data_IF_043773499707
#
_entry.id   IF_043773499707
#
_cell.length_a   1.000
_cell.length_b   1.000
_cell.length_c   1.000
_cell.angle_alpha   90.00
_cell.angle_beta   90.00
_cell.angle_gamma   90.00
#
_symmetry.space_group_name_H-M   'P 1'
#
loop_
_entity.id
_entity.type
_entity.pdbx_description
1 polymer ?
#
# COMPACT_ATOMS: atom_id res chain seq x y z
N UNK A 1 26.40 -33.69 35.99
CA UNK A 1 27.25 -31.96 36.94
C UNK A 1 26.52 -31.33 35.98
N UNK A 2 25.98 -30.62 36.90
CA UNK A 2 24.85 -29.97 36.53
C UNK A 2 25.23 -28.48 36.25
N UNK A 3 24.87 -27.91 35.01
CA UNK A 3 25.18 -26.77 34.77
C UNK A 3 23.91 -26.00 35.00
N UNK A 4 24.16 -25.24 36.30
CA UNK A 4 22.91 -24.18 36.40
C UNK A 4 23.22 -22.68 35.95
N UNK A 5 22.40 -22.41 34.56
CA UNK A 5 22.00 -21.15 33.76
C UNK A 5 21.54 -20.29 35.11
N UNK A 6 23.04 -19.62 35.63
CA UNK A 6 22.85 -17.86 36.38
C UNK A 6 22.85 -17.21 35.68
N UNK A 7 22.12 -16.68 34.73
CA UNK A 7 21.85 -15.30 34.32
C UNK A 7 20.59 -14.44 35.06
N UNK A 8 21.26 -13.36 36.10
CA UNK A 8 20.39 -12.48 36.48
C UNK A 8 20.57 -11.59 35.27
N UNK A 9 19.82 -11.39 34.80
CA UNK A 9 20.01 -9.80 33.98
C UNK A 9 19.51 -8.97 34.31
N UNK A 10 20.26 -7.88 35.23
CA UNK A 10 19.98 -7.13 36.29
C UNK A 10 19.44 -5.77 34.71
N UNK A 11 18.17 -6.14 35.38
CA UNK A 11 17.45 -5.03 34.65
C UNK A 11 16.89 -3.86 35.49
N UNK A 12 17.53 -3.32 36.79
CA UNK A 12 16.91 -2.64 37.71
C UNK A 12 16.45 -0.86 38.00
N UNK A 13 16.84 -0.34 36.60
CA UNK A 13 16.45 0.91 36.58
C UNK A 13 15.65 1.36 35.46
N UNK A 14 15.63 0.93 34.55
CA UNK A 14 14.58 1.40 33.39
C UNK A 14 12.93 0.54 33.63
N UNK A 15 12.81 -0.01 34.23
CA UNK A 15 11.65 -0.27 34.84
C UNK A 15 10.58 0.54 35.63
N UNK A 16 11.13 1.41 36.72
CA UNK A 16 10.43 2.03 37.14
C UNK A 16 9.80 3.23 37.03
N UNK A 17 10.39 3.71 35.52
CA UNK A 17 10.06 5.07 35.12
C UNK A 17 9.35 4.75 34.00
N UNK A 18 9.29 3.55 33.64
CA UNK A 18 7.59 3.48 32.09
C UNK A 18 6.59 3.41 32.82
N UNK A 19 5.60 3.73 32.53
CA UNK A 19 3.70 3.42 32.60
C UNK A 19 3.83 2.38 31.86
N UNK A 20 2.61 1.15 33.19
CA UNK A 20 2.03 0.27 32.16
C UNK A 20 1.85 0.51 30.81
N UNK A 21 2.11 -0.82 30.07
CA UNK A 21 2.09 -1.02 28.60
C UNK A 21 0.65 -0.89 28.42
N UNK A 22 -0.22 -1.39 29.18
CA UNK A 22 -1.80 -2.00 29.26
C UNK A 22 -2.42 -0.23 29.44
N UNK A 23 -1.39 0.85 30.82
CA UNK A 23 -2.43 2.01 30.26
C UNK A 23 -2.42 3.03 29.22
N UNK A 24 -1.08 2.91 28.98
CA UNK A 24 -0.71 3.61 27.50
C UNK A 24 -1.62 3.09 26.53
N UNK A 25 -1.48 1.92 25.81
CA UNK A 25 -2.40 1.61 24.94
C UNK A 25 -3.84 1.85 25.05
N UNK A 26 -4.51 1.71 26.33
CA UNK A 26 -5.77 2.25 26.75
C UNK A 26 -5.83 4.08 26.32
N UNK A 27 -4.83 4.54 26.65
CA UNK A 27 -4.51 6.02 26.38
C UNK A 27 -4.37 6.23 24.99
N UNK A 28 -3.51 5.25 23.50
CA UNK A 28 -3.92 5.64 22.45
C UNK A 28 -5.15 5.38 22.27
N UNK A 29 -5.82 4.09 22.02
CA UNK A 29 -7.23 3.74 21.83
C UNK A 29 -8.48 5.32 22.04
N UNK A 30 -8.41 5.60 23.52
CA UNK A 30 -8.79 6.86 23.65
C UNK A 30 -8.80 8.13 23.19
N UNK A 31 -7.56 8.28 22.53
CA UNK A 31 -6.77 9.59 22.04
C UNK A 31 -7.15 9.58 20.87
N UNK A 32 -7.32 8.21 19.85
CA UNK A 32 -7.51 8.05 18.65
C UNK A 32 -9.04 8.27 18.41
N UNK A 33 -10.21 7.83 19.26
CA UNK A 33 -11.42 7.72 19.32
C UNK A 33 -11.88 9.26 19.84
N UNK A 34 -10.92 9.87 20.77
CA UNK A 34 -11.62 10.89 21.57
C UNK A 34 -12.95 10.93 22.36
N UNK A 35 -13.21 9.47 22.74
CA UNK A 35 -13.89 8.59 23.49
C UNK A 35 -13.54 7.40 24.22
N UNK A 36 -13.87 7.39 25.62
CA UNK A 36 -13.89 6.47 26.51
C UNK A 36 -14.77 5.48 26.23
N UNK A 37 -15.93 5.80 25.74
CA UNK A 37 -16.82 4.44 25.28
C UNK A 37 -16.26 3.63 24.41
N UNK A 38 -15.55 4.39 23.34
CA UNK A 38 -15.16 3.59 22.17
C UNK A 38 -13.65 3.09 22.54
N UNK A 39 -13.04 3.12 23.56
CA UNK A 39 -11.81 3.11 23.80
C UNK A 39 -12.18 1.72 24.77
N UNK A 40 -13.63 1.55 25.94
CA UNK A 40 -13.86 0.92 26.33
C UNK A 40 -14.18 -0.64 25.64
N UNK A 41 -14.30 -0.57 24.50
CA UNK A 41 -15.23 -1.73 23.33
C UNK A 41 -13.93 -2.57 23.17
N UNK A 42 -12.50 -1.24 22.55
CA UNK A 42 -11.64 -1.92 22.24
C UNK A 42 -10.70 -3.06 22.98
N UNK A 43 -11.20 -1.81 24.08
CA UNK A 43 -10.51 -2.69 25.66
C UNK A 43 -10.90 -3.59 26.25
N UNK A 44 -11.86 -4.20 25.78
CA UNK A 44 -12.95 -4.76 27.01
C UNK A 44 -12.95 -4.76 28.29
N UNK A 45 -13.02 -3.58 27.88
CA UNK A 45 -13.57 -2.65 29.54
C UNK A 45 -14.56 -1.91 29.86
N UNK A 46 -15.07 -1.58 31.10
CA UNK A 46 -16.34 -0.48 30.96
C UNK A 46 -15.61 0.59 31.01
N UNK A 47 -16.12 2.04 30.39
CA UNK A 47 -15.91 3.34 30.54
C UNK A 47 -15.47 3.49 31.76
N UNK A 48 -16.27 3.36 32.82
CA UNK A 48 -15.45 3.86 34.07
C UNK A 48 -14.20 3.32 34.25
N UNK A 49 -13.27 1.97 34.15
CA UNK A 49 -12.50 1.21 33.74
C UNK A 49 -11.38 1.92 33.28
N UNK A 50 -11.81 2.57 31.94
CA UNK A 50 -10.96 3.23 31.22
C UNK A 50 -10.44 4.58 31.56
N UNK A 51 -11.93 5.36 32.79
CA UNK A 51 -11.38 6.65 32.70
C UNK A 51 -10.10 6.53 34.38
N UNK A 52 -10.59 5.49 34.72
CA UNK A 52 -9.72 5.40 35.98
C UNK A 52 -7.89 5.06 35.52
N UNK A 53 -7.73 4.37 34.69
CA UNK A 53 -6.43 3.65 34.16
C UNK A 53 -5.92 5.15 33.67
N UNK A 54 -7.01 6.06 32.73
CA UNK A 54 -6.44 7.01 32.75
C UNK A 54 -5.95 8.13 33.38
N UNK A 55 -6.63 8.33 34.29
CA UNK A 55 -6.29 8.95 35.98
C UNK A 55 -5.23 8.74 36.44
N UNK A 56 -4.77 7.30 36.01
CA UNK A 56 -3.69 6.58 37.21
C UNK A 56 -2.96 7.13 36.48
N UNK A 57 -2.56 6.87 34.94
CA UNK A 57 -1.35 7.03 33.70
C UNK A 57 -1.15 9.11 34.16
N UNK A 58 -1.89 9.36 33.90
CA UNK A 58 -1.84 11.34 34.15
C UNK A 58 -1.05 11.72 35.67
N UNK A 59 -1.46 10.76 36.41
CA UNK A 59 -1.37 10.94 38.03
C UNK A 59 0.50 10.29 38.01
N UNK A 60 0.99 9.35 37.34
CA UNK A 60 1.82 8.96 37.00
C UNK A 60 3.09 9.62 36.10
N UNK A 61 2.61 10.38 34.86
CA UNK A 61 3.19 11.36 34.31
C UNK A 61 3.60 12.39 35.28
N UNK A 62 2.51 12.86 36.13
CA UNK A 62 2.33 14.21 36.68
C UNK A 62 1.55 15.29 35.74
N UNK A 63 1.00 14.87 34.46
CA UNK A 63 0.27 15.47 33.92
C UNK A 63 -0.81 15.39 32.95
N UNK A 64 -2.08 16.00 33.01
CA UNK A 64 -3.47 15.69 32.76
C UNK A 64 -3.06 15.52 30.77
N UNK A 65 -3.37 14.73 30.71
CA UNK A 65 -3.58 14.26 28.72
C UNK A 65 -4.96 14.36 28.07
N UNK A 66 -5.32 14.69 29.08
CA UNK A 66 -7.15 14.60 28.59
C UNK A 66 -7.51 16.25 28.80
N UNK A 67 -8.36 16.59 28.52
CA UNK A 67 -9.81 17.66 28.71
C UNK A 67 -10.65 17.08 28.74
N UNK A 68 -11.63 16.96 29.69
CA UNK A 68 -13.17 16.55 29.86
C UNK A 68 -14.04 17.57 29.85
N UNK A 69 -14.90 17.86 29.21
CA UNK A 69 -16.26 18.47 29.16
C UNK A 69 -17.64 17.51 29.03
N UNK A 70 -18.78 17.74 29.68
CA UNK A 70 -19.57 17.40 30.00
C UNK A 70 -20.30 16.44 28.75
N UNK A 71 -19.91 16.57 27.35
CA UNK A 71 -20.39 16.09 25.99
C UNK A 71 -18.94 15.75 25.10
N UNK A 72 -17.77 15.88 25.17
CA UNK A 72 -16.65 15.90 24.17
C UNK A 72 -15.81 15.56 25.36
N UNK A 73 -14.54 14.91 24.62
CA UNK A 73 -13.03 14.48 25.32
C UNK A 73 -12.10 14.73 24.33
N UNK A 74 -10.99 15.86 24.89
CA UNK A 74 -10.03 16.67 24.33
C UNK A 74 -8.80 16.04 24.10
N UNK A 75 -7.77 15.89 23.62
CA UNK A 75 -6.39 15.89 24.14
C UNK A 75 -5.88 17.16 24.94
N UNK A 76 -5.10 17.22 25.94
CA UNK A 76 -4.43 18.41 26.34
C UNK A 76 -3.06 18.90 24.87
N UNK A 77 -2.33 19.79 24.63
CA UNK A 77 -1.33 20.16 24.27
C UNK A 77 -0.28 18.66 24.74
N UNK A 78 0.22 18.19 25.91
CA UNK A 78 1.06 17.38 26.36
C UNK A 78 0.36 15.90 26.18
N UNK A 79 -1.10 15.78 25.77
CA UNK A 79 -1.67 14.30 25.20
C UNK A 79 -1.39 14.05 24.23
N UNK A 80 -1.85 15.60 23.21
CA UNK A 80 -1.60 15.38 21.75
C UNK A 80 0.09 14.97 21.16
N UNK A 81 0.86 15.77 22.04
CA UNK A 81 2.48 14.90 21.74
C UNK A 81 2.59 13.69 22.08
N UNK A 82 2.37 13.55 23.99
CA UNK A 82 2.54 11.99 24.05
C UNK A 82 2.00 10.86 22.87
N UNK A 83 0.70 11.24 22.16
CA UNK A 83 -0.13 10.57 21.47
C UNK A 83 0.64 9.95 20.26
N UNK A 84 1.11 11.26 19.65
CA UNK A 84 2.03 11.09 18.60
C UNK A 84 3.37 10.10 18.90
N UNK A 85 4.17 10.47 20.04
CA UNK A 85 5.84 9.72 19.88
C UNK A 85 5.17 8.00 20.64
N UNK A 86 3.79 8.02 21.17
CA UNK A 86 3.22 6.54 22.05
C UNK A 86 2.72 5.51 20.91
N UNK A 87 1.97 6.56 20.09
CA UNK A 87 1.38 5.42 18.93
C UNK A 87 2.05 4.43 18.07
N UNK A 88 2.99 4.98 17.56
CA UNK A 88 4.23 3.96 16.77
C UNK A 88 4.83 3.08 17.89
N UNK A 89 5.02 3.45 18.76
CA UNK A 89 5.79 2.05 19.68
C UNK A 89 4.52 1.11 20.29
N UNK A 90 3.33 1.33 20.41
CA UNK A 90 2.26 0.82 20.65
C UNK A 90 1.86 -0.33 19.34
N UNK A 91 1.81 0.37 18.20
CA UNK A 91 1.57 -0.19 16.90
C UNK A 91 2.76 -1.30 16.68
N UNK A 92 4.29 -0.82 17.05
CA UNK A 92 4.91 -1.82 16.90
C UNK A 92 5.21 -3.23 17.98
N UNK A 93 4.58 -2.83 19.12
CA UNK A 93 4.47 -4.41 20.03
C UNK A 93 3.24 -5.26 19.78
N UNK A 94 2.48 -4.39 19.29
CA UNK A 94 1.08 -5.47 18.71
C UNK A 94 1.41 -6.12 17.42
N UNK A 95 1.88 -5.61 16.59
CA UNK A 95 3.18 -6.00 15.34
C UNK A 95 3.96 -7.15 15.57
N UNK A 96 4.77 -7.31 16.36
CA UNK A 96 5.60 -8.12 17.12
C UNK A 96 5.23 -9.41 17.67
N UNK A 97 4.29 -8.75 18.65
CA UNK A 97 3.26 -9.74 19.61
C UNK A 97 2.45 -10.58 18.41
N UNK A 98 1.99 -10.40 17.21
CA UNK A 98 1.27 -10.85 16.40
C UNK A 98 1.95 -11.72 15.23
N UNK A 99 3.52 -11.31 15.25
CA UNK A 99 4.57 -11.89 14.72
C UNK A 99 4.98 -13.32 15.61
N UNK A 100 4.98 -13.31 16.24
CA UNK A 100 5.36 -14.35 17.08
C UNK A 100 4.61 -15.59 18.24
N UNK A 101 3.07 -14.98 17.68
CA UNK A 101 1.67 -16.07 17.83
C UNK A 101 1.81 -17.03 17.32
N UNK A 102 1.18 -18.26 17.70
CA UNK A 102 0.93 -19.41 16.82
C UNK A 102 0.00 -19.00 15.79
N UNK A 103 0.28 -19.02 14.40
CA UNK A 103 -0.91 -18.74 13.29
C UNK A 103 -1.84 -19.61 13.31
N UNK A 104 -3.55 -19.73 13.86
CA UNK A 104 -4.46 -20.38 13.76
C UNK A 104 -4.61 -20.79 12.27
N UNK A 105 -4.77 -22.06 12.65
CA UNK A 105 -5.21 -22.76 10.97
C UNK A 105 -5.52 -22.11 10.17
N UNK A 106 -4.30 -21.96 8.92
CA UNK A 106 -4.15 -20.97 7.73
C UNK A 106 -3.43 -19.81 7.77
N UNK A 107 -2.10 -19.88 6.58
CA UNK A 107 -0.98 -18.61 6.40
C UNK A 107 -1.97 -17.69 5.73
N UNK A 108 -1.31 -16.63 6.80
CA UNK A 108 -1.91 -15.03 6.34
C UNK A 108 -0.11 -14.53 5.69
N UNK A 109 -0.96 -14.21 4.68
CA UNK A 109 0.30 -12.92 4.02
C UNK A 109 -0.31 -12.07 4.01
N UNK A 110 0.90 -10.74 4.39
CA UNK A 110 0.45 -9.47 4.45
C UNK A 110 1.16 -8.84 2.70
N UNK A 111 0.11 -7.88 2.18
CA UNK A 111 0.82 -7.58 0.86
C UNK A 111 0.67 -6.23 0.89
N UNK A 112 1.80 -4.97 0.27
CA UNK A 112 2.11 -3.98 0.64
C UNK A 112 1.40 -3.54 -1.17
N UNK A 113 0.95 -2.78 -1.33
CA UNK A 113 0.74 -2.58 -3.13
C UNK A 113 -0.58 -1.57 -3.33
N UNK A 114 0.29 -1.13 -4.46
CA UNK A 114 0.17 0.67 -5.28
C UNK A 114 -1.73 0.44 -4.82
N UNK A 115 -2.52 1.08 -4.26
CA UNK A 115 -4.23 1.52 -4.59
C UNK A 115 -4.50 0.82 -5.81
N UNK A 116 -4.03 1.56 -7.15
CA UNK A 116 -4.75 1.32 -8.00
C UNK A 116 -4.46 0.01 -8.69
N UNK A 117 -2.93 -0.33 -8.61
CA UNK A 117 -3.04 -1.75 -8.95
C UNK A 117 -3.56 -3.15 -7.97
N UNK A 118 -3.99 -2.57 -7.04
CA UNK A 118 -4.96 -3.11 -5.77
C UNK A 118 -6.51 -3.68 -6.44
N UNK A 119 -7.14 -2.43 -6.62
CA UNK A 119 -8.39 -2.63 -7.24
C UNK A 119 -8.57 -2.97 -8.34
N UNK A 120 -7.84 -2.71 -9.54
CA UNK A 120 -7.73 -2.59 -10.84
C UNK A 120 -7.35 -4.10 -11.45
N UNK A 121 -6.34 -4.79 -10.54
CA UNK A 121 -5.71 -5.75 -11.77
C UNK A 121 -6.04 -7.16 -10.10
N UNK A 122 -5.25 -6.35 -8.96
CA UNK A 122 -5.42 -7.68 -7.50
C UNK A 122 -6.42 -8.29 -7.32
N UNK A 123 -7.00 -7.22 -6.81
CA UNK A 123 -8.48 -7.82 -6.32
C UNK A 123 -9.18 -9.10 -6.88
N UNK A 124 -9.69 -9.03 -7.94
CA UNK A 124 -10.22 -10.05 -8.89
C UNK A 124 -9.46 -11.42 -8.96
N UNK A 125 -8.21 -11.37 -8.79
CA UNK A 125 -7.07 -12.31 -8.46
C UNK A 125 -7.03 -13.10 -7.16
N UNK A 126 -7.45 -12.38 -6.61
CA UNK A 126 -7.30 -12.55 -5.43
C UNK A 126 -8.70 -13.00 -4.71
N UNK A 127 -10.00 -12.89 -5.33
CA UNK A 127 -11.21 -13.84 -5.54
C UNK A 127 -11.10 -15.01 -5.95
N UNK A 128 -10.01 -14.86 -7.16
CA UNK A 128 -10.56 -16.46 -7.54
C UNK A 128 -9.15 -17.22 -6.42
N UNK A 129 -7.68 -16.45 -6.16
CA UNK A 129 -6.80 -16.95 -5.86
C UNK A 129 -7.81 -17.90 -3.82
N UNK A 130 -8.69 -17.15 -3.65
CA UNK A 130 -9.01 -17.97 -2.22
C UNK A 130 -10.11 -18.98 -2.37
N UNK A 131 -10.95 -18.85 -3.70
CA UNK A 131 -11.31 -20.53 -4.08
C UNK A 131 -10.67 -21.02 -4.50
N UNK A 132 -9.91 -21.23 -4.49
CA UNK A 132 -8.72 -22.66 -4.80
C UNK A 132 -7.77 -22.85 -3.55
N UNK A 133 -7.39 -21.76 -2.90
CA UNK A 133 -6.56 -22.18 -1.99
C UNK A 133 -7.10 -21.09 -0.08
N UNK A 134 -8.33 -21.99 0.08
CA UNK A 134 -9.20 -21.05 1.64
C UNK A 134 -8.28 -21.12 2.41
N UNK A 135 -7.41 -22.03 2.05
CA UNK A 135 -6.39 -22.17 3.04
C UNK A 135 -5.67 -20.92 3.60
N UNK A 136 -5.06 -19.72 3.08
CA UNK A 136 -4.21 -18.95 2.64
C UNK A 136 -4.98 -17.65 2.62
N UNK A 137 -5.02 -16.91 3.47
CA UNK A 137 -5.58 -15.49 3.94
C UNK A 137 -4.68 -14.64 3.25
N UNK A 138 -5.07 -13.43 2.65
CA UNK A 138 -4.17 -12.14 2.13
C UNK A 138 -4.96 -11.16 2.49
N UNK A 139 -3.84 -10.08 3.17
CA UNK A 139 -3.77 -9.14 3.61
C UNK A 139 -3.69 -7.82 2.73
N UNK A 140 -4.34 -7.16 2.37
CA UNK A 140 -4.07 -6.01 1.50
C UNK A 140 -3.75 -4.76 2.31
N UNK A 141 -2.39 -4.06 1.96
CA UNK A 141 -2.36 -2.68 2.52
C UNK A 141 -1.90 -1.90 1.59
N UNK A 142 -2.89 -0.68 1.31
CA UNK A 142 -2.74 -0.04 0.01
C UNK A 142 -1.04 1.36 0.13
N UNK A 143 -0.16 1.63 -0.53
CA UNK A 143 1.03 2.50 -0.05
C UNK A 143 1.49 2.66 -1.45
N UNK A 144 1.71 4.08 -1.82
CA UNK A 144 2.70 4.81 -2.50
C UNK A 144 3.92 4.32 -2.35
N UNK A 145 4.03 4.27 -1.00
CA UNK A 145 6.04 4.60 -0.23
C UNK A 145 6.42 2.79 -0.57
N UNK A 146 7.61 3.28 -0.84
CA UNK A 146 8.72 2.00 -0.61
C UNK A 146 8.24 1.34 0.94
N UNK A 147 7.92 0.54 1.00
CA UNK A 147 8.05 -0.07 2.50
C UNK A 147 8.93 -0.84 2.72
N UNK A 148 9.56 -0.87 3.66
CA UNK A 148 11.00 -1.63 3.94
C UNK A 148 10.13 -2.87 4.57
N UNK A 149 9.71 -3.46 3.63
CA UNK A 149 9.77 -5.20 3.85
C UNK A 149 10.26 -5.99 5.04
N UNK A 150 11.19 -6.03 5.25
CA UNK A 150 11.80 -6.22 6.58
C UNK A 150 11.11 -6.02 7.74
N UNK A 151 11.41 -4.14 8.02
CA UNK A 151 11.33 -3.50 9.15
C UNK A 151 9.68 -3.15 9.25
N UNK A 152 8.89 -3.48 8.05
CA UNK A 152 7.18 -3.45 8.06
C UNK A 152 6.45 -4.37 8.15
N UNK A 153 6.93 -5.74 8.24
CA UNK A 153 6.43 -7.69 8.13
C UNK A 153 5.81 -7.55 7.16
N UNK A 154 5.56 -6.88 6.21
CA UNK A 154 5.25 -7.37 4.96
C UNK A 154 5.57 -8.92 4.10
N UNK A 155 5.19 -9.79 4.23
CA UNK A 155 5.80 -11.04 3.29
C UNK A 155 6.02 -10.65 1.92
N UNK A 156 5.77 -9.72 1.15
CA UNK A 156 5.51 -9.23 -0.26
C UNK A 156 4.97 -7.78 -0.44
N UNK A 157 5.38 -6.89 -1.40
CA UNK A 157 5.25 -5.79 -2.43
C UNK A 157 4.81 -5.89 -3.69
N UNK A 158 4.20 -5.15 -4.20
CA UNK A 158 3.54 -5.41 -5.56
C UNK A 158 4.09 -3.58 -5.49
N UNK A 159 4.79 -3.41 -6.93
CA UNK A 159 5.29 -2.19 -7.30
C UNK A 159 5.64 -2.22 -8.62
N UNK A 160 5.55 -0.50 -9.15
CA UNK A 160 5.67 -0.22 -10.02
C UNK A 160 7.04 -0.07 -10.18
N UNK A 161 7.75 -0.40 -11.97
CA UNK A 161 9.12 0.00 -11.61
C UNK A 161 10.10 -0.77 -12.86
N UNK A 162 11.53 -0.50 -12.58
CA UNK A 162 12.21 -1.22 -13.50
C UNK A 162 12.75 -2.39 -12.80
N UNK A 163 12.25 -3.01 -12.01
CA UNK A 163 12.54 -4.51 -11.62
C UNK A 163 13.78 -4.81 -10.34
N UNK A 164 14.39 -3.40 -10.27
CA UNK A 164 15.52 -3.69 -9.42
C UNK A 164 15.24 -2.85 -7.97
N UNK A 165 15.31 -3.40 -6.70
CA UNK A 165 14.77 -3.02 -5.30
C UNK A 165 16.42 -3.62 -4.76
N UNK A 166 17.49 -3.05 -4.22
CA UNK A 166 18.42 -3.56 -3.68
C UNK A 166 18.26 -4.73 -2.37
N UNK A 167 18.53 -5.27 -2.16
CA UNK A 167 18.64 -6.72 -1.50
C UNK A 167 16.88 -7.52 -1.30
N UNK A 168 16.29 -7.13 -2.30
CA UNK A 168 14.70 -7.47 -3.08
C UNK A 168 15.12 -8.67 -3.99
N UNK A 169 14.30 -9.60 -3.65
CA UNK A 169 14.11 -10.43 -5.27
C UNK A 169 12.88 -9.87 -6.05
N UNK A 170 12.87 -9.60 -7.63
CA UNK A 170 11.50 -9.19 -8.23
C UNK A 170 11.39 -9.82 -9.14
N UNK A 171 9.63 -10.05 -8.92
CA UNK A 171 9.17 -10.98 -10.21
C UNK A 171 8.42 -10.12 -11.07
N UNK A 172 8.69 -10.49 -12.48
CA UNK A 172 7.39 -9.21 -12.85
C UNK A 172 6.19 -10.27 -13.24
N UNK A 173 5.32 -9.46 -12.92
CA UNK A 173 3.75 -9.75 -13.41
C UNK A 173 3.14 -9.90 -14.49
N UNK A 174 3.97 -8.81 -15.37
CA UNK A 174 3.23 -8.60 -16.59
C UNK A 174 4.31 -7.75 -17.40
N UNK A 175 4.79 -7.85 -18.91
CA UNK A 175 5.18 -6.70 -19.72
C UNK A 175 3.96 -5.52 -19.59
N UNK A 176 4.55 -4.35 -19.38
CA UNK A 176 3.41 -3.11 -19.64
C UNK A 176 3.81 -2.19 -21.14
N UNK A 177 2.37 -2.67 -21.60
CA UNK A 177 2.38 -2.08 -22.69
C UNK A 177 1.20 -0.90 -23.16
N UNK A 178 1.41 0.67 -22.99
CA UNK A 178 0.77 1.40 -22.99
C UNK A 178 0.50 2.02 -24.15
N UNK A 179 -1.00 2.22 -24.04
CA UNK A 179 -2.08 3.25 -25.19
C UNK A 179 -2.41 4.03 -24.39
N UNK A 180 -3.17 5.26 -25.38
CA UNK A 180 -4.04 6.08 -24.80
C UNK A 180 -5.33 5.93 -24.87
N UNK A 181 -6.03 6.50 -23.91
CA UNK A 181 -7.37 6.31 -23.37
C UNK A 181 -8.29 7.44 -23.16
N UNK A 182 -9.27 7.70 -23.55
CA UNK A 182 -9.89 8.67 -23.34
C UNK A 182 -11.82 8.09 -23.34
N UNK A 183 -12.50 9.08 -22.55
CA UNK A 183 -13.62 8.87 -22.91
C UNK A 183 -14.10 9.11 -24.62
N UNK A 184 -15.31 8.01 -24.70
CA UNK A 184 -16.18 8.04 -25.96
C UNK A 184 -16.40 8.94 -26.45
N UNK A 185 -16.18 9.87 -27.76
CA UNK A 185 -16.35 10.91 -28.42
C UNK A 185 -15.47 11.87 -28.19
N UNK A 186 -14.38 11.76 -27.32
CA UNK A 186 -13.61 12.90 -26.66
C UNK A 186 -12.84 13.44 -28.37
N UNK A 187 -12.45 12.40 -28.91
CA UNK A 187 -11.58 12.52 -29.88
C UNK A 187 -11.99 11.70 -30.90
N UNK A 188 -11.81 11.61 -32.33
CA UNK A 188 -12.04 11.27 -33.24
C UNK A 188 -11.80 9.50 -33.47
N UNK A 189 -11.96 8.56 -33.77
CA UNK A 189 -11.60 6.96 -33.33
C UNK A 189 -10.92 6.70 -34.49
N UNK A 190 -9.81 5.82 -34.21
CA UNK A 190 -9.46 4.75 -35.34
C UNK A 190 -8.18 6.00 -36.40
N UNK A 191 -7.62 6.82 -36.05
CA UNK A 191 -6.98 7.82 -36.89
C UNK A 191 -5.20 7.42 -35.77
N UNK A 192 -4.21 7.50 -36.61
CA UNK A 192 -2.95 7.81 -35.92
C UNK A 192 -2.39 9.38 -34.76
N UNK A 193 -2.24 8.93 -33.77
CA UNK A 193 -1.84 10.16 -32.74
C UNK A 193 -0.61 10.86 -33.58
N UNK A 194 -1.45 12.40 -33.49
CA UNK A 194 -0.58 13.51 -34.14
C UNK A 194 -0.42 14.65 -33.00
N UNK A 195 0.34 15.58 -33.37
CA UNK A 195 0.65 16.57 -32.28
C UNK A 195 -0.67 17.48 -32.35
N UNK A 196 -1.21 17.78 -33.22
CA UNK A 196 -2.51 18.38 -33.50
C UNK A 196 -3.39 17.74 -33.01
N UNK A 197 -3.92 16.12 -32.54
CA UNK A 197 -4.65 15.62 -31.96
C UNK A 197 -4.55 15.70 -30.59
N UNK A 198 -3.45 16.02 -30.11
CA UNK A 198 -2.91 16.16 -28.83
C UNK A 198 -3.26 17.47 -28.14
N UNK A 199 -2.75 18.26 -28.99
CA UNK A 199 -2.97 19.91 -28.12
C UNK A 199 -4.23 20.04 -28.07
N UNK A 200 -5.18 19.26 -28.87
CA UNK A 200 -6.71 19.43 -28.88
C UNK A 200 -7.27 19.14 -27.38
N UNK A 201 -6.50 18.55 -27.09
CA UNK A 201 -6.89 17.85 -25.60
C UNK A 201 -6.04 18.12 -24.54
N UNK A 202 -6.10 17.73 -22.94
CA UNK A 202 -5.15 18.04 -21.95
C UNK A 202 -4.75 16.17 -21.91
N UNK A 203 -3.42 16.42 -21.87
CA UNK A 203 -2.55 14.71 -21.03
C UNK A 203 -3.20 14.73 -19.87
N UNK A 204 -3.29 13.46 -19.28
CA UNK A 204 -3.59 13.21 -17.98
C UNK A 204 -1.89 12.29 -17.36
N UNK A 205 -1.28 13.14 -16.26
CA UNK A 205 0.17 11.82 -16.10
C UNK A 205 0.07 11.47 -14.42
N UNK A 206 0.74 10.36 -14.10
CA UNK A 206 1.20 9.88 -12.50
C UNK A 206 2.36 11.28 -12.19
N UNK A 207 1.99 11.63 -11.55
CA UNK A 207 3.02 12.24 -10.95
C UNK A 207 4.22 11.63 -10.49
N UNK A 208 4.40 10.21 -9.74
CA UNK A 208 5.62 9.75 -9.73
C UNK A 208 5.93 9.23 -11.11
N UNK A 209 6.09 9.05 -12.26
CA UNK A 209 5.91 8.61 -13.30
C UNK A 209 6.04 9.54 -14.30
N UNK A 210 6.40 10.85 -14.44
CA UNK A 210 6.12 11.59 -15.54
C UNK A 210 6.81 11.40 -16.92
N UNK A 211 7.99 10.22 -16.69
CA UNK A 211 8.61 10.00 -18.03
C UNK A 211 7.66 8.84 -18.96
N UNK A 212 6.31 8.39 -18.69
CA UNK A 212 5.33 7.24 -19.18
C UNK A 212 4.96 8.03 -20.55
N UNK A 213 4.45 9.23 -20.71
CA UNK A 213 4.16 9.78 -21.98
C UNK A 213 5.44 10.37 -23.07
N UNK A 214 6.88 10.31 -22.34
CA UNK A 214 7.85 10.56 -23.21
C UNK A 214 8.31 9.51 -23.86
N UNK A 215 8.23 8.22 -23.05
CA UNK A 215 8.48 6.56 -24.02
C UNK A 215 7.44 6.51 -24.50
N UNK A 216 6.36 6.54 -24.80
CA UNK A 216 5.04 6.44 -25.07
C UNK A 216 5.40 7.29 -26.42
N UNK A 217 5.38 8.84 -26.76
CA UNK A 217 5.50 9.16 -28.10
C UNK A 217 6.78 9.10 -28.45
N UNK A 218 7.52 8.77 -27.92
CA UNK A 218 9.21 8.21 -28.56
C UNK A 218 8.60 6.99 -29.50
N UNK A 219 7.86 6.09 -28.75
CA UNK A 219 7.44 4.52 -29.42
C UNK A 219 6.92 4.92 -30.43
N UNK A 220 6.17 6.17 -30.74
CA UNK A 220 5.03 6.09 -32.16
C UNK A 220 5.79 7.48 -32.76
N UNK A 221 6.89 7.86 -32.56
CA UNK A 221 7.87 8.72 -33.61
C UNK A 221 7.33 10.05 -33.45
N UNK A 222 7.12 10.48 -32.27
CA UNK A 222 6.67 11.62 -31.88
C UNK A 222 7.44 12.42 -30.82
N UNK A 223 9.15 11.79 -30.52
CA UNK A 223 10.10 11.95 -29.79
C UNK A 223 10.24 13.71 -30.12
N UNK A 224 10.26 14.13 -28.70
CA UNK A 224 10.48 15.75 -28.60
C UNK A 224 8.86 16.04 -28.25
N UNK A 225 8.16 15.88 -28.65
CA UNK A 225 6.78 16.39 -28.60
C UNK A 225 6.61 17.15 -26.94
N UNK A 226 6.25 18.25 -27.28
CA UNK A 226 6.02 19.08 -25.68
C UNK A 226 4.31 19.24 -25.58
N UNK A 227 3.47 18.46 -24.68
CA UNK A 227 1.87 18.76 -24.85
C UNK A 227 1.96 20.22 -24.23
N UNK A 228 0.71 20.67 -24.99
CA UNK A 228 0.37 21.87 -24.42
C UNK A 228 -0.19 22.28 -22.83
N UNK A 229 -1.16 21.20 -22.31
CA UNK A 229 -1.86 21.14 -21.56
C UNK A 229 -1.01 19.60 -20.55
N UNK A 230 -1.44 19.55 -19.17
CA UNK A 230 -0.46 18.57 -18.55
C UNK A 230 -1.57 18.93 -17.25
N UNK A 231 -2.18 17.75 -16.65
CA UNK A 231 -2.78 17.57 -15.64
C UNK A 231 -2.01 16.47 -14.47
N UNK A 232 -1.63 16.94 -13.36
CA UNK A 232 -1.01 15.76 -12.88
C UNK A 232 -1.34 14.82 -11.79
N UNK A 233 -1.92 13.78 -11.62
CA UNK A 233 -2.91 12.76 -10.54
C UNK A 233 -1.69 12.56 -9.73
N UNK A 234 -2.16 11.50 -8.43
CA UNK A 234 -1.08 10.87 -7.81
C UNK A 234 -1.40 9.77 -7.48
N UNK A 235 -2.50 9.13 -8.32
CA UNK A 235 -3.69 7.86 -8.01
C UNK A 235 -4.25 7.05 -9.62
N UNK A 236 -3.31 6.33 -10.32
CA UNK A 236 -3.95 6.11 -11.49
C UNK A 236 -5.25 5.69 -11.67
N UNK A 237 -5.69 5.47 -10.39
CA UNK A 237 -7.80 5.22 -10.35
C UNK A 237 -8.11 6.57 -10.70
N UNK A 238 -8.28 7.23 -9.93
CA UNK A 238 -8.78 8.45 -10.06
C UNK A 238 -8.55 9.61 -11.20
N UNK A 239 -6.98 9.28 -11.63
CA UNK A 239 -6.53 10.23 -13.44
C UNK A 239 -7.97 8.69 -14.09
N UNK A 240 -7.71 8.23 -14.07
CA UNK A 240 -8.60 6.91 -15.07
C UNK A 240 -10.27 7.43 -14.96
N UNK A 241 -10.38 7.52 -13.87
CA UNK A 241 -12.05 8.32 -13.79
C UNK A 241 -12.13 9.70 -14.10
N UNK A 242 -11.29 10.13 -14.10
CA UNK A 242 -10.98 11.96 -15.06
C UNK A 242 -11.11 11.60 -16.63
N UNK A 243 -10.50 10.87 -16.73
CA UNK A 243 -10.68 10.21 -18.41
C UNK A 243 -11.86 9.76 -18.71
N UNK A 244 -12.39 9.10 -17.64
CA UNK A 244 -14.24 8.58 -18.30
C UNK A 244 -15.00 9.51 -17.89
N UNK A 245 -14.49 10.51 -17.11
CA UNK A 245 -15.60 12.16 -17.43
C UNK A 245 -14.89 12.92 -18.73
N UNK A 246 -14.02 12.95 -19.16
CA UNK A 246 -13.71 13.60 -20.59
C UNK A 246 -12.53 14.79 -19.87
N UNK A 247 -11.93 14.69 -19.37
CA UNK A 247 -11.00 15.57 -18.43
C UNK A 247 -9.69 15.71 -19.32
N UNK A 248 -9.43 14.42 -20.16
CA UNK A 248 -8.27 14.41 -21.19
C UNK A 248 -8.18 13.23 -21.53
N UNK A 249 -6.88 12.74 -21.65
CA UNK A 249 -6.06 11.81 -22.25
C UNK A 249 -5.02 11.46 -21.45
N UNK A 250 -5.28 9.92 -20.73
CA UNK A 250 -3.84 8.98 -19.98
C UNK A 250 -3.29 8.28 -20.75
N UNK A 251 -2.32 7.50 -20.53
CA UNK A 251 -1.83 6.54 -20.62
C UNK A 251 -2.25 5.06 -19.81
N UNK A 252 -2.53 3.60 -20.23
CA UNK A 252 -2.85 2.91 -19.81
C UNK A 252 -2.50 1.43 -20.44
N UNK A 253 -2.16 0.49 -19.35
CA UNK A 253 -2.07 -0.76 -19.99
C UNK A 253 -2.97 -1.97 -19.70
N UNK A 254 -3.61 -2.73 -20.88
CA UNK A 254 -4.64 -3.40 -20.87
C UNK A 254 -4.77 -4.31 -19.74
N UNK A 255 -4.30 -4.37 -19.01
CA UNK A 255 -4.57 -5.60 -17.62
C UNK A 255 -5.14 -4.56 -16.81
N UNK A 256 -4.79 -3.10 -16.59
CA UNK A 256 -5.26 -2.31 -15.88
C UNK A 256 -6.76 -2.06 -16.52
N UNK A 257 -7.07 -1.38 -17.34
CA UNK A 257 -8.56 -1.23 -17.34
C UNK A 257 -9.34 -2.30 -18.65
N UNK A 258 -8.77 -3.31 -18.70
CA UNK A 258 -9.61 -3.90 -19.54
C UNK A 258 -11.20 -4.11 -19.12
N UNK A 259 -11.69 -3.90 -17.74
CA UNK A 259 -13.41 -3.87 -17.96
C UNK A 259 -13.70 -2.86 -18.43
N UNK A 260 -12.99 -1.49 -17.76
CA UNK A 260 -13.22 -0.20 -18.82
C UNK A 260 -13.42 -0.10 -19.95
N UNK A 261 -12.46 -1.10 -21.14
CA UNK A 261 -12.72 -0.94 -22.40
C UNK A 261 -13.82 -1.84 -22.57
N UNK A 262 -14.06 -2.86 -21.80
CA UNK A 262 -15.14 -3.69 -22.26
C UNK A 262 -16.76 -3.51 -22.23
N UNK A 263 -16.74 -2.37 -21.25
CA UNK A 263 -18.22 -1.51 -20.63
C UNK A 263 -18.26 -0.65 -21.69
N UNK A 264 -17.06 0.16 -22.60
CA UNK A 264 -17.41 0.98 -23.33
C UNK A 264 -16.86 2.07 -22.42
N UNK A 265 -16.75 2.24 -21.19
CA UNK A 265 -16.19 3.50 -20.46
C UNK A 265 -15.31 4.38 -20.73
N UNK A 266 -14.02 3.26 -21.26
CA UNK A 266 -12.87 3.83 -21.69
C UNK A 266 -12.85 3.53 -22.93
N UNK A 267 -11.95 4.06 -24.24
CA UNK A 267 -12.08 3.76 -25.77
C UNK A 267 -10.32 4.09 -25.79
N UNK A 268 -9.75 3.12 -26.64
CA UNK A 268 -8.30 3.69 -27.32
C UNK A 268 -8.80 5.08 -28.67
N UNK A 269 -8.28 6.20 -28.76
CA UNK A 269 -9.09 6.53 -29.61
C UNK A 269 -8.01 6.79 -30.58
N UNK A 270 -6.91 6.17 -30.32
CA UNK A 270 -5.58 6.19 -31.77
C UNK A 270 -5.22 4.63 -32.36
N UNK A 271 -5.48 4.31 -33.24
CA UNK A 271 -4.32 3.19 -34.12
C UNK A 271 -3.44 3.02 -33.93
N UNK A 272 -2.48 3.46 -33.03
CA UNK A 272 -1.27 3.41 -32.48
C UNK A 272 -1.18 1.93 -31.95
N UNK A 273 -0.28 1.15 -32.35
CA UNK A 273 0.19 -0.04 -31.59
C UNK A 273 0.55 0.38 -30.06
N UNK A 274 0.28 -0.21 -28.97
CA UNK A 274 0.58 -0.29 -27.62
C UNK A 274 2.25 -0.30 -27.65
N UNK A 275 2.51 0.94 -27.04
CA UNK A 275 4.27 0.87 -26.68
C UNK A 275 4.80 0.25 -25.30
N UNK A 276 5.75 -0.27 -25.66
CA UNK A 276 6.36 -1.06 -24.67
C UNK A 276 7.66 0.08 -23.70
N UNK A 277 7.28 -0.33 -22.22
CA UNK A 277 7.81 0.72 -21.74
C UNK A 277 9.24 -0.13 -21.13
N UNK A 278 9.81 0.94 -20.21
CA UNK A 278 10.85 0.33 -19.43
C UNK A 278 10.45 -0.54 -17.94
N UNK A 279 9.68 0.45 -17.31
CA UNK A 279 8.86 -0.11 -16.04
C UNK A 279 7.90 -1.52 -16.46
N UNK A 280 7.33 -2.23 -15.35
CA UNK A 280 6.42 -2.83 -15.63
C UNK A 280 5.94 -2.78 -13.94
N UNK A 281 4.77 -3.55 -13.65
CA UNK A 281 4.78 -4.44 -12.13
C UNK A 281 5.29 -5.59 -12.02
N UNK A 282 5.63 -5.61 -10.52
CA UNK A 282 6.56 -6.63 -10.15
C UNK A 282 5.91 -6.81 -8.51
N UNK A 283 6.23 -7.93 -8.32
CA UNK A 283 5.77 -8.50 -7.10
C UNK A 283 7.22 -8.92 -6.49
N UNK A 284 7.86 -7.90 -5.16
CA UNK A 284 8.73 -8.00 -4.57
C UNK A 284 8.93 -8.55 -3.06
N UNK A 285 9.80 -9.54 -2.54
CA UNK A 285 10.08 -9.83 -1.78
C UNK A 285 11.72 -10.36 -1.07
N UNK A 286 11.62 -10.60 0.21
CA UNK A 286 12.99 -10.66 0.62
C UNK A 286 13.38 -11.83 0.70
N UNK A 287 14.81 -12.59 -0.03
CA UNK A 287 15.20 -13.45 -0.31
C UNK A 287 14.89 -14.77 0.82
N UNK A 288 14.74 -14.84 1.79
CA UNK A 288 14.51 -15.35 3.06
C UNK A 288 12.86 -16.09 3.08
N UNK A 289 11.97 -15.04 2.47
CA UNK A 289 10.20 -15.36 2.09
C UNK A 289 10.63 -16.26 0.59
N UNK A 290 11.47 -16.07 0.01
CA UNK A 290 11.48 -17.09 -1.43
C UNK A 290 10.47 -18.26 -1.34
N UNK A 291 10.65 -19.33 -0.25
CA UNK A 291 10.47 -20.43 -0.29
C UNK A 291 9.14 -20.91 0.45
N UNK A 292 8.85 -19.49 1.25
CA UNK A 292 7.41 -19.79 1.90
C UNK A 292 6.43 -20.22 1.02
N UNK A 293 5.73 -21.39 1.81
CA UNK A 293 4.43 -22.22 1.12
C UNK A 293 3.76 -20.90 0.26
N UNK A 294 3.08 -20.48 1.11
CA UNK A 294 1.82 -19.59 1.08
C UNK A 294 2.08 -18.20 0.07
N UNK A 295 3.15 -17.84 -0.25
CA UNK A 295 3.77 -16.72 -0.79
C UNK A 295 3.94 -17.47 -2.22
N UNK A 296 4.41 -18.66 -2.17
CA UNK A 296 5.01 -19.90 -2.90
C UNK A 296 3.85 -19.88 -3.92
N UNK A 297 2.56 -20.10 -3.63
CA UNK A 297 0.97 -20.43 -3.96
C UNK A 297 0.61 -19.41 -4.91
N UNK A 298 0.83 -17.89 -4.04
CA UNK A 298 0.40 -16.77 -4.46
C UNK A 298 0.89 -16.22 -5.68
N UNK A 299 2.49 -16.75 -5.61
CA UNK A 299 3.21 -16.02 -6.69
C UNK A 299 3.12 -16.87 -8.06
N UNK A 300 2.59 -18.50 -7.69
CA UNK A 300 1.94 -19.03 -8.80
C UNK A 300 0.67 -18.76 -9.59
N UNK A 301 0.00 -18.10 -8.87
CA UNK A 301 -1.42 -17.94 -8.89
C UNK A 301 -1.61 -16.60 -9.76
N UNK A 302 -0.60 -15.80 -9.33
CA UNK A 302 -0.26 -14.14 -10.29
C UNK A 302 0.62 -14.17 -11.20
N UNK A 303 1.46 -15.35 -11.21
CA UNK A 303 2.73 -14.72 -12.33
C UNK A 303 2.17 -16.62 -13.35
N UNK A 304 1.14 -17.16 -13.35
CA UNK A 304 0.82 -18.33 -13.72
C UNK A 304 0.67 -18.03 -14.95
N UNK A 305 0.34 -16.46 -15.96
CA UNK A 305 -0.35 -16.67 -17.41
C UNK A 305 0.57 -15.98 -18.28
N UNK A 306 2.31 -15.79 -18.01
CA UNK A 306 3.61 -15.98 -18.84
C UNK A 306 4.64 -16.16 -18.56
N UNK A 307 5.58 -16.27 -18.99
CA UNK A 307 6.75 -17.00 -18.51
C UNK A 307 7.48 -15.72 -17.53
N UNK A 308 7.30 -15.75 -16.08
CA UNK A 308 8.12 -14.72 -15.53
C UNK A 308 9.76 -14.71 -15.26
N UNK A 309 10.47 -14.04 -15.86
CA UNK A 309 11.89 -13.68 -15.60
C UNK A 309 12.01 -13.30 -14.06
N UNK A 310 13.07 -13.88 -13.00
CA UNK A 310 13.10 -13.50 -12.21
C UNK A 310 14.11 -12.87 -12.14
N UNK A 311 14.31 -11.22 -11.74
CA UNK A 311 15.34 -10.55 -11.81
C UNK A 311 16.33 -10.92 -11.01
N UNK A 312 17.49 -11.38 -10.84
CA UNK A 312 18.46 -11.45 -9.39
C UNK A 312 19.41 -9.86 -9.31
N UNK A 313 19.43 -9.45 -8.04
CA UNK A 313 20.26 -8.48 -8.15
C UNK A 313 21.63 -8.48 -8.15
N UNK A 314 22.39 -7.63 -9.19
CA UNK A 314 24.10 -7.85 -9.23
C UNK A 314 24.84 -7.74 -7.76
N UNK A 315 24.86 -8.47 -7.05
CA UNK A 315 25.96 -8.19 -5.78
C UNK A 315 27.12 -7.35 -6.64
N UNK A 316 27.33 -6.23 -5.92
CA UNK A 316 28.68 -5.31 -6.26
C UNK A 316 29.38 -5.79 -4.92
#
# INVERSE_FOLDING_TARGET
MGHRWHDEVLLPSMTSRLPSLRAVAIFVAAGRALSFTEAAKTASLTPSAVSRRIRDLERELGTALFRRFNRRLELTPAGARYLAGVSQAIDLIERESEAIRPRRRGATLRLSVLQSFASLWLLPRLAAFKSVRPDIDVEVETSTELVDLVDEHFDAAIRFGTGRWPGLLAERLFEVRLFPLAAPGLLPAGKPASAAALDSTTLLEIAQSPDLWPQYLAGIGLAGYRPRRVQTFDNAQVMFAAVANGLGLALGARELVERQLKSGRLVAPFSNPPVAIRQSYYLVYTKDRKDQPALKALRRALVGGGAAKVVRPRMR
#
